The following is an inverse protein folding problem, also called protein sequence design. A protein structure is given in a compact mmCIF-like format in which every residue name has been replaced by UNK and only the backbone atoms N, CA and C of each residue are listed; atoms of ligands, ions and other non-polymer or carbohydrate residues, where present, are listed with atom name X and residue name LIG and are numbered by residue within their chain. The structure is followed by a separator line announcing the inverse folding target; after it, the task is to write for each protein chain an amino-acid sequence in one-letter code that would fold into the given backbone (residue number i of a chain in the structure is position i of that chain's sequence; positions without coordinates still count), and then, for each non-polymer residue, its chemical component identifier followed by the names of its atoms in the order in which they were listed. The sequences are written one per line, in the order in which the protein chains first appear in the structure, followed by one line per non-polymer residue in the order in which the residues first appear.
data_IF_189592595117
#
_entry.id   IF_189592595117
#
_cell.length_a   1.000
_cell.length_b   1.000
_cell.length_c   1.000
_cell.angle_alpha   90.00
_cell.angle_beta   90.00
_cell.angle_gamma   90.00
#
_symmetry.space_group_name_H-M   'P 1'
#
loop_
_entity.id
_entity.type
_entity.pdbx_description
1 polymer ?
#
# COMPACT_ATOMS: atom_id res chain seq x y z
N UNK A 1 58.42 28.38 -27.23
CA UNK A 1 57.34 28.28 -25.70
C UNK A 1 56.39 27.01 -27.18
N UNK A 2 55.99 26.66 -25.99
CA UNK A 2 54.75 25.75 -26.73
C UNK A 2 54.29 24.99 -25.54
N UNK A 3 52.91 25.21 -25.55
CA UNK A 3 51.77 24.85 -24.50
C UNK A 3 50.57 23.69 -25.59
N UNK A 4 50.53 22.61 -25.18
CA UNK A 4 49.47 21.57 -25.63
C UNK A 4 48.41 22.37 -25.30
N UNK A 5 47.61 22.21 -25.70
CA UNK A 5 46.01 22.37 -25.33
C UNK A 5 45.63 21.16 -25.28
N UNK A 6 45.01 20.38 -23.78
CA UNK A 6 44.51 19.37 -23.39
C UNK A 6 42.93 19.20 -24.10
N UNK A 7 42.60 19.18 -25.24
CA UNK A 7 41.12 18.53 -25.12
C UNK A 7 40.50 17.76 -24.39
N UNK A 8 39.65 18.44 -23.03
CA UNK A 8 38.80 17.40 -22.50
C UNK A 8 37.28 17.05 -23.26
N UNK A 9 37.38 15.72 -23.44
CA UNK A 9 36.54 15.02 -24.14
C UNK A 9 35.47 14.37 -23.01
N UNK A 10 34.59 15.66 -22.14
CA UNK A 10 33.41 15.46 -21.52
C UNK A 10 32.67 14.16 -22.27
N UNK A 11 32.78 13.04 -21.65
CA UNK A 11 32.13 11.52 -21.52
C UNK A 11 30.72 12.19 -20.77
N UNK A 12 29.51 12.26 -21.32
CA UNK A 12 28.21 12.79 -21.17
C UNK A 12 27.43 11.02 -21.18
N UNK A 13 27.37 10.75 -19.67
CA UNK A 13 26.52 9.52 -18.98
C UNK A 13 25.25 9.41 -18.84
N UNK A 14 24.60 8.78 -20.07
CA UNK A 14 23.02 8.82 -20.29
C UNK A 14 22.77 8.34 -19.11
N UNK A 15 21.63 8.97 -18.05
CA UNK A 15 21.17 7.87 -17.24
C UNK A 15 20.18 7.47 -18.10
N UNK A 16 19.77 6.23 -18.12
CA UNK A 16 18.99 5.17 -18.42
C UNK A 16 18.50 4.74 -16.99
N UNK A 17 17.14 5.00 -17.35
CA UNK A 17 15.64 4.49 -16.36
C UNK A 17 15.88 2.68 -16.13
N UNK A 18 16.03 2.46 -15.14
CA UNK A 18 15.45 0.82 -15.11
C UNK A 18 14.60 0.59 -14.70
N UNK A 19 13.96 -0.52 -15.39
CA UNK A 19 13.11 -1.47 -14.12
C UNK A 19 13.44 -2.42 -13.84
N UNK A 20 12.49 -2.04 -12.49
CA UNK A 20 13.12 -3.36 -10.95
C UNK A 20 11.68 -3.92 -10.80
N UNK A 21 11.64 -5.13 -11.24
CA UNK A 21 10.82 -6.06 -11.13
C UNK A 21 11.07 -6.68 -9.90
N UNK A 22 9.42 -6.57 -9.13
CA UNK A 22 9.15 -7.18 -7.78
C UNK A 22 7.71 -8.04 -8.06
N UNK A 23 8.27 -9.31 -7.82
CA UNK A 23 6.96 -10.34 -7.59
C UNK A 23 6.36 -10.21 -6.71
N UNK A 24 5.44 -9.81 -6.20
CA UNK A 24 4.25 -9.89 -5.42
C UNK A 24 3.36 -11.24 -5.25
N UNK A 25 2.98 -11.87 -4.58
CA UNK A 25 2.67 -13.26 -4.00
C UNK A 25 3.32 -14.55 -4.39
N UNK A 26 4.22 -14.32 -5.40
CA UNK A 26 4.98 -15.77 -6.50
C UNK A 26 5.24 -16.73 -5.51
N UNK A 27 5.80 -16.77 -4.11
CA UNK A 27 6.12 -17.87 -3.14
C UNK A 27 5.28 -17.58 -2.04
N UNK A 28 3.87 -16.91 -1.74
CA UNK A 28 3.43 -16.79 -0.72
C UNK A 28 3.04 -15.14 -0.49
N UNK A 29 2.89 -14.98 0.80
CA UNK A 29 3.00 -13.49 1.32
C UNK A 29 3.78 -12.90 1.40
N UNK A 30 4.65 -12.67 0.15
CA UNK A 30 5.58 -12.25 0.20
C UNK A 30 5.85 -11.02 -1.09
N UNK A 31 7.02 -9.87 -1.22
CA UNK A 31 7.42 -9.27 -2.07
C UNK A 31 9.07 -9.86 -2.52
N UNK A 32 9.18 -9.98 -3.77
CA UNK A 32 10.71 -10.65 -4.08
C UNK A 32 10.98 -9.92 -5.11
N UNK A 33 12.40 -9.02 -5.14
CA UNK A 33 12.90 -9.21 -4.03
C UNK A 33 11.83 -7.92 -2.93
N UNK A 34 11.89 -8.13 -1.67
CA UNK A 34 11.40 -7.11 -0.46
C UNK A 34 12.54 -6.29 -0.24
N UNK A 35 13.82 -6.58 -0.68
CA UNK A 35 14.52 -5.34 -0.53
C UNK A 35 15.36 -4.76 -1.73
N UNK A 36 15.43 -3.61 -2.34
CA UNK A 36 15.96 -3.58 -3.02
C UNK A 36 16.83 -1.70 -2.95
N UNK A 37 17.06 -1.35 -4.58
CA UNK A 37 17.60 0.26 -4.54
C UNK A 37 17.39 0.51 -6.16
N UNK A 38 16.79 1.92 -5.95
CA UNK A 38 16.43 2.46 -7.54
C UNK A 38 16.86 4.12 -7.38
N UNK A 39 17.39 4.53 -8.34
CA UNK A 39 17.65 5.35 -8.81
C UNK A 39 16.06 6.57 -8.89
N UNK A 40 16.60 8.06 -9.25
CA UNK A 40 15.01 8.93 -9.59
C UNK A 40 15.14 8.42 -10.99
N UNK A 41 14.00 8.47 -11.27
CA UNK A 41 13.13 8.24 -12.64
C UNK A 41 13.12 6.81 -12.87
N UNK A 42 13.79 5.77 -12.28
CA UNK A 42 13.55 4.16 -12.20
C UNK A 42 11.72 4.01 -12.05
N UNK A 43 11.59 2.62 -12.59
CA UNK A 43 10.09 2.11 -12.52
C UNK A 43 10.42 1.37 -11.25
N UNK A 44 9.33 1.06 -10.50
CA UNK A 44 8.83 -0.12 -9.88
C UNK A 44 7.83 -0.34 -10.18
N UNK A 45 8.13 -2.14 -10.76
CA UNK A 45 7.32 -2.94 -11.11
C UNK A 45 6.66 -4.20 -10.67
N UNK A 46 5.82 -4.12 -10.19
CA UNK A 46 4.99 -5.22 -8.98
C UNK A 46 4.24 -5.81 -9.87
N UNK A 47 4.55 -7.05 -10.08
CA UNK A 47 4.15 -7.84 -10.51
C UNK A 47 3.03 -9.22 -9.81
N UNK A 48 1.70 -9.04 -10.27
CA UNK A 48 1.28 -9.48 -9.63
C UNK A 48 0.54 -10.97 -9.81
N UNK A 49 0.89 -12.25 -8.84
CA UNK A 49 0.46 -13.16 -9.04
C UNK A 49 -0.44 -14.01 -8.19
N UNK A 50 -1.34 -15.15 -8.64
CA UNK A 50 -2.48 -15.33 -8.21
C UNK A 50 -1.91 -15.69 -6.54
N UNK A 51 -3.00 -14.98 -5.77
CA UNK A 51 -3.43 -14.67 -4.53
C UNK A 51 -4.17 -14.03 -3.81
N UNK A 52 -4.46 -12.75 -4.59
CA UNK A 52 -5.08 -11.44 -4.22
C UNK A 52 -4.16 -10.70 -3.35
N UNK A 53 -3.39 -10.01 -4.09
CA UNK A 53 -2.35 -8.97 -3.02
C UNK A 53 -2.87 -7.28 -3.72
N UNK A 54 -1.79 -6.64 -3.00
CA UNK A 54 -1.78 -4.89 -2.84
C UNK A 54 -0.51 -4.72 -2.60
N UNK A 55 -0.45 -3.41 -3.08
CA UNK A 55 1.12 -2.57 -2.61
C UNK A 55 0.21 -1.24 -2.24
N UNK A 56 1.07 -1.02 -0.72
CA UNK A 56 0.62 0.09 -0.43
C UNK A 56 2.11 0.76 0.02
N UNK A 57 2.09 2.30 -0.49
CA UNK A 57 3.89 2.84 0.43
C UNK A 57 3.00 3.08 1.70
N UNK A 58 4.07 2.83 2.75
CA UNK A 58 4.10 2.64 4.18
C UNK A 58 4.67 3.62 5.13
N UNK A 59 4.14 4.59 6.09
CA UNK A 59 4.89 5.16 6.74
C UNK A 59 5.61 4.25 7.95
N UNK A 60 7.31 4.84 7.80
CA UNK A 60 8.60 3.92 8.66
C UNK A 60 8.04 3.64 10.35
N UNK A 61 7.22 4.76 10.89
CA UNK A 61 6.92 5.01 12.31
C UNK A 61 5.50 4.13 12.59
N UNK A 62 4.79 4.17 11.53
CA UNK A 62 3.48 3.21 12.03
C UNK A 62 3.47 2.40 10.24
N UNK A 63 3.79 1.00 10.82
CA UNK A 63 3.72 -0.07 9.53
C UNK A 63 2.57 -0.22 9.27
N UNK A 64 1.71 -0.76 7.85
CA UNK A 64 0.61 -1.37 7.60
C UNK A 64 -0.37 -0.01 7.77
N UNK A 65 0.22 0.91 8.16
CA UNK A 65 -0.17 2.12 7.67
C UNK A 65 -0.10 3.17 6.35
N UNK A 66 -0.49 3.32 5.25
CA UNK A 66 -0.55 4.68 4.18
C UNK A 66 0.44 5.51 4.48
N UNK A 67 1.34 6.09 4.33
CA UNK A 67 2.28 7.55 4.23
C UNK A 67 1.48 8.31 3.07
N UNK A 68 2.35 9.97 3.60
CA UNK A 68 1.48 11.40 2.71
C UNK A 68 1.53 11.18 1.09
N UNK A 69 2.84 10.37 0.72
CA UNK A 69 2.69 10.18 -0.70
C UNK A 69 1.74 9.18 -1.11
N UNK A 70 1.72 8.25 -0.86
CA UNK A 70 0.77 7.66 -1.01
C UNK A 70 0.34 6.92 -2.33
N UNK A 71 1.13 5.60 -2.84
CA UNK A 71 0.95 4.87 -4.23
C UNK A 71 -0.23 3.65 -3.49
N UNK A 72 -1.01 3.39 -3.98
CA UNK A 72 -1.56 2.02 -4.31
C UNK A 72 -1.84 1.29 -5.16
N UNK A 73 -1.82 0.47 -5.45
CA UNK A 73 -2.36 -1.05 -6.66
C UNK A 73 -3.61 -1.05 -6.85
N UNK A 74 -4.79 -0.92 -5.73
CA UNK A 74 -6.28 -1.44 -5.72
C UNK A 74 -5.76 -2.71 -4.91
N UNK A 75 -6.35 -3.47 -5.27
CA UNK A 75 -6.45 -5.26 -4.70
C UNK A 75 -7.02 -5.95 -5.90
N UNK A 76 -5.16 -6.77 -6.48
CA UNK A 76 -5.26 -7.17 -7.98
C UNK A 76 -5.41 -8.84 -7.14
N UNK A 77 -5.81 -9.48 -8.03
CA UNK A 77 -5.92 -11.39 -8.10
C UNK A 77 -4.69 -11.94 -8.57
N UNK A 78 -4.11 -11.20 -9.32
CA UNK A 78 -2.86 -11.78 -9.92
C UNK A 78 -3.17 -12.69 -10.98
N UNK A 79 -2.50 -13.45 -11.68
CA UNK A 79 -2.44 -14.41 -12.23
C UNK A 79 -0.70 -15.77 -12.19
N UNK A 80 -0.85 -16.74 -12.78
CA UNK A 80 -0.24 -17.57 -12.27
C UNK A 80 1.09 -17.50 -13.01
N UNK A 81 1.26 -16.20 -14.26
CA UNK A 81 2.47 -16.13 -14.38
C UNK A 81 3.14 -14.57 -14.44
N UNK A 82 2.49 -13.86 -13.68
CA UNK A 82 2.60 -12.41 -13.20
C UNK A 82 2.52 -11.05 -14.37
N UNK A 83 1.52 -11.30 -15.22
CA UNK A 83 1.39 -10.74 -16.08
C UNK A 83 0.51 -9.50 -15.84
N UNK A 84 0.51 -8.90 -14.94
CA UNK A 84 -0.98 -7.86 -14.38
C UNK A 84 0.04 -6.93 -13.59
N UNK A 85 0.77 -5.90 -13.92
CA UNK A 85 2.20 -4.74 -13.16
C UNK A 85 1.16 -3.57 -12.71
N UNK A 86 1.95 -3.36 -11.39
CA UNK A 86 1.41 -1.79 -11.00
C UNK A 86 2.91 -1.08 -11.27
N UNK A 87 3.18 -0.04 -11.86
CA UNK A 87 4.30 0.68 -12.29
C UNK A 87 4.26 2.08 -11.47
N UNK A 88 5.58 2.12 -10.63
CA UNK A 88 5.76 3.35 -9.71
C UNK A 88 6.83 3.99 -9.95
N UNK A 89 7.32 4.86 -10.43
CA UNK A 89 7.88 6.04 -11.15
C UNK A 89 8.50 6.11 -9.64
N UNK A 90 9.90 5.94 -9.47
CA UNK A 90 10.78 6.59 -8.38
C UNK A 90 11.24 7.95 -8.42
N UNK A 91 10.58 8.94 -7.53
CA UNK A 91 10.96 10.48 -7.33
C UNK A 91 11.97 10.97 -6.59
N UNK A 92 12.23 10.29 -5.59
CA UNK A 92 13.56 10.58 -4.86
C UNK A 92 14.04 9.24 -4.20
N UNK A 93 15.87 9.36 -3.99
CA UNK A 93 16.26 8.34 -3.49
C UNK A 93 15.91 7.80 -1.79
N UNK A 94 14.95 8.67 -1.14
CA UNK A 94 13.97 8.58 -0.03
C UNK A 94 14.14 7.33 -0.02
N UNK A 95 14.10 6.57 1.68
CA UNK A 95 13.41 4.88 1.53
C UNK A 95 11.92 5.23 1.44
N UNK A 96 11.31 4.31 0.90
CA UNK A 96 9.90 4.08 0.14
C UNK A 96 9.90 2.47 0.88
N UNK A 97 9.12 2.86 2.01
CA UNK A 97 8.41 1.26 2.21
C UNK A 97 7.01 0.73 1.94
N UNK A 98 6.50 -0.64 1.59
CA UNK A 98 5.73 -1.01 1.33
C UNK A 98 4.74 -2.18 1.98
N UNK A 99 4.13 -1.94 1.52
CA UNK A 99 3.23 -3.64 2.32
C UNK A 99 1.91 -4.04 1.58
N UNK A 100 1.27 -4.91 1.95
CA UNK A 100 -0.30 -5.72 0.97
C UNK A 100 -0.65 -5.63 2.36
N UNK A 101 -1.37 -4.48 2.19
CA UNK A 101 -2.86 -4.35 3.04
C UNK A 101 -4.01 -5.65 3.05
N UNK A 102 -4.02 -6.43 2.00
CA UNK A 102 -5.00 -7.17 1.77
C UNK A 102 -4.99 -7.88 3.27
N UNK A 103 -6.62 -8.35 3.86
CA UNK A 103 -6.99 -8.89 5.11
C UNK A 103 -5.82 -9.13 6.27
N UNK A 104 -4.29 -10.02 6.18
CA UNK A 104 -3.46 -9.56 7.55
C UNK A 104 -1.87 -9.70 6.70
N UNK A 105 -2.01 -9.55 5.54
CA UNK A 105 -0.57 -10.19 4.73
C UNK A 105 0.22 -9.36 5.38
N UNK A 106 0.24 -7.99 5.99
CA UNK A 106 1.27 -7.21 6.01
C UNK A 106 1.41 -7.52 8.03
N UNK A 107 0.50 -7.54 8.78
CA UNK A 107 0.90 -8.47 9.77
C UNK A 107 1.37 -9.70 10.15
N UNK A 108 1.75 -10.60 8.79
CA UNK A 108 2.13 -11.76 8.76
C UNK A 108 3.33 -11.31 7.82
N UNK A 109 3.98 -10.47 7.61
CA UNK A 109 5.77 -10.24 7.41
C UNK A 109 5.75 -10.20 5.38
N UNK A 110 4.51 -9.95 5.16
CA UNK A 110 4.27 -9.29 3.54
C UNK A 110 4.69 -7.13 3.30
N UNK A 111 6.12 -7.52 3.90
CA UNK A 111 6.11 -6.14 3.66
C UNK A 111 8.09 -5.86 2.51
N UNK A 112 8.23 -5.01 2.30
CA UNK A 112 9.51 -4.47 1.28
C UNK A 112 9.57 -3.02 2.00
N UNK A 113 11.06 -2.65 1.45
CA UNK A 113 11.80 -1.73 1.32
C UNK A 113 12.21 -0.97 0.39
N UNK A 114 12.29 0.49 -0.91
CA UNK A 114 12.73 0.60 -1.65
C UNK A 114 14.10 1.52 -1.29
N UNK A 115 15.80 1.41 -1.28
CA UNK A 115 16.54 2.17 -0.79
C UNK A 115 16.77 2.37 0.43
N UNK A 116 16.53 1.09 1.09
CA UNK A 116 16.46 0.96 3.13
C UNK A 116 17.69 2.18 3.74
N UNK A 117 17.11 2.62 5.10
CA UNK A 117 18.36 3.17 5.48
C UNK A 117 19.38 2.54 6.30
N UNK A 118 20.43 2.91 6.56
CA UNK A 118 21.71 2.27 7.47
C UNK A 118 21.56 1.80 8.54
N UNK A 119 20.00 2.36 9.29
CA UNK A 119 20.00 2.35 10.77
C UNK A 119 18.53 1.59 10.98
N UNK A 120 17.69 1.15 9.92
CA UNK A 120 16.44 0.18 10.21
C UNK A 120 16.17 -0.50 9.12
N UNK A 121 16.58 -2.07 9.17
CA UNK A 121 16.19 -2.90 8.49
C UNK A 121 14.75 -3.24 8.58
N UNK A 122 14.27 -3.95 7.68
CA UNK A 122 12.99 -4.84 7.22
C UNK A 122 12.67 -5.37 7.94
N UNK A 123 13.82 -6.06 8.90
CA UNK A 123 13.10 -7.25 9.84
C UNK A 123 12.40 -6.17 11.04
N UNK A 124 13.35 -4.99 11.54
CA UNK A 124 12.66 -4.48 12.16
C UNK A 124 11.51 -3.85 11.92
N UNK A 125 10.80 -3.45 10.61
CA UNK A 125 9.88 -2.83 10.29
C UNK A 125 8.74 -4.47 10.23
N UNK A 126 9.07 -5.50 9.83
CA UNK A 126 8.13 -6.51 9.35
C UNK A 126 7.80 -6.87 10.97
N UNK A 127 9.09 -6.94 12.14
CA UNK A 127 8.32 -7.10 13.61
C UNK A 127 7.48 -5.88 14.26
N UNK A 128 7.40 -4.58 13.66
CA UNK A 128 6.53 -3.61 14.23
C UNK A 128 5.26 -4.13 13.23
N UNK A 129 5.27 -4.38 12.33
CA UNK A 129 3.79 -4.88 11.10
C UNK A 129 3.19 -5.80 11.77
N UNK A 130 4.16 -6.83 12.89
CA UNK A 130 2.87 -8.01 13.11
C UNK A 130 2.70 -7.33 14.54
N UNK A 131 2.37 -6.37 15.13
CA UNK A 131 2.07 -6.00 15.88
C UNK A 131 1.27 -4.67 15.57
N UNK A 132 0.79 -4.28 14.42
CA UNK A 132 -0.58 -3.86 14.07
C UNK A 132 -2.01 -4.66 13.72
N UNK A 133 -2.90 -4.01 14.20
CA UNK A 133 -4.33 -4.79 14.60
C UNK A 133 -4.85 -5.15 13.11
N UNK A 134 -4.52 -4.18 12.38
CA UNK A 134 -5.50 -4.53 10.44
C UNK A 134 -4.89 -3.72 9.98
N UNK A 135 -3.87 -3.98 8.82
CA UNK A 135 -3.64 -3.02 7.60
C UNK A 135 -4.78 -2.31 7.12
N UNK A 136 -4.57 -0.71 6.57
CA UNK A 136 -5.06 -0.23 6.09
C UNK A 136 -4.35 0.45 4.52
N UNK A 137 -5.37 0.96 3.62
CA UNK A 137 -4.90 1.56 2.75
C UNK A 137 -5.94 2.83 2.38
N UNK A 138 -5.28 3.70 1.03
CA UNK A 138 -6.12 4.60 0.30
C UNK A 138 -7.38 4.61 0.05
N UNK A 139 -8.08 5.22 -0.08
CA UNK A 139 -9.78 4.78 -0.85
C UNK A 139 -10.14 4.26 -2.06
N UNK A 140 -9.21 4.83 -3.30
CA UNK A 140 -8.82 4.35 -4.34
C UNK A 140 -7.47 4.60 -4.65
N UNK A 141 -7.18 3.22 -5.82
CA UNK A 141 -5.80 3.27 -6.33
C UNK A 141 -5.06 4.65 -6.96
N UNK A 142 -3.94 4.77 -6.80
CA UNK A 142 -2.88 5.92 -6.86
C UNK A 142 -1.57 6.03 -7.08
N UNK A 143 -0.99 6.98 -7.31
CA UNK A 143 0.84 6.54 -7.57
C UNK A 143 1.35 5.93 -8.34
N UNK A 144 0.41 5.22 -8.95
CA UNK A 144 1.30 4.47 -9.91
C UNK A 144 0.37 4.12 -11.02
N UNK A 145 0.42 3.58 -12.40
CA UNK A 145 -0.02 2.82 -13.42
C UNK A 145 -0.73 1.16 -13.46
N UNK A 146 -1.39 0.69 -13.35
CA UNK A 146 -1.81 -0.27 -13.56
C UNK A 146 -1.98 -0.55 -15.12
N UNK A 147 -1.29 -2.04 -15.37
CA UNK A 147 -0.95 -2.62 -16.49
C UNK A 147 -0.81 -4.06 -16.74
N UNK A 148 -1.41 -4.81 -17.91
CA UNK A 148 -1.75 -5.79 -18.22
C UNK A 148 -0.96 -6.45 -19.51
N UNK A 149 -0.01 -6.92 -19.42
CA UNK A 149 0.86 -7.20 -20.80
C UNK A 149 -0.03 -8.53 -21.65
N UNK A 150 -1.11 -7.64 -22.41
CA UNK A 150 -2.11 -8.66 -23.38
C UNK A 150 -1.04 -9.50 -24.44
N UNK A 151 -0.18 -10.36 -23.90
CA UNK A 151 0.35 -10.69 -25.21
C UNK A 151 0.74 -10.28 -26.20
N UNK A 152 1.73 -9.34 -26.35
CA UNK A 152 2.06 -8.31 -27.40
C UNK A 152 2.44 -9.35 -28.78
N UNK A 153 1.07 -9.21 -29.42
CA UNK A 153 1.52 -9.83 -31.08
C UNK A 153 1.47 -8.30 -31.97
N UNK A 154 2.53 -8.23 -32.94
CA UNK A 154 3.64 -7.28 -33.21
C UNK A 154 2.31 -6.55 -34.29
N UNK A 155 2.01 -5.38 -33.70
CA UNK A 155 1.57 -4.44 -34.32
C UNK A 155 1.97 -3.11 -34.39
N UNK A 156 2.71 -2.90 -35.82
CA UNK A 156 3.36 -1.38 -35.64
C UNK A 156 2.52 -0.16 -36.22
N UNK A 157 2.00 0.54 -36.06
CA UNK A 157 1.13 1.77 -36.71
C UNK A 157 1.49 2.46 -35.40
N UNK A 158 1.29 4.23 -35.45
CA UNK A 158 1.20 4.54 -36.54
C UNK A 158 0.54 5.88 -36.72
N UNK A 159 1.61 7.09 -35.95
CA UNK A 159 0.79 8.28 -35.28
C UNK A 159 0.46 9.35 -36.66
N UNK A 160 -1.04 9.54 -36.56
CA UNK A 160 -1.87 10.52 -37.14
C UNK A 160 -3.10 11.30 -36.39
N UNK A 161 -2.74 12.80 -36.44
CA UNK A 161 -3.80 13.17 -35.78
C UNK A 161 -5.46 13.94 -37.00
N UNK A 162 -6.50 14.14 -36.66
CA UNK A 162 -6.93 15.62 -37.22
C UNK A 162 -8.51 15.20 -36.43
N UNK A 163 -8.24 16.95 -36.54
CA UNK A 163 -10.31 16.99 -35.77
C UNK A 163 -11.27 16.99 -37.02
N UNK A 164 -12.50 16.75 -36.97
CA UNK A 164 -13.96 16.47 -37.69
C UNK A 164 -14.88 16.18 -36.78
N UNK A 165 -15.80 17.31 -37.22
CA UNK A 165 -17.39 17.62 -36.21
C UNK A 165 -18.89 16.92 -37.10
N UNK A 166 -20.06 17.43 -36.41
CA UNK A 166 -20.90 17.41 -36.93
C UNK A 166 -22.00 16.56 -37.49
N UNK A 167 -23.41 15.81 -37.19
CA UNK A 167 -24.70 16.03 -36.91
C UNK A 167 -25.32 15.18 -38.38
N UNK A 168 -26.17 14.34 -38.02
CA UNK A 168 -27.74 14.01 -38.46
C UNK A 168 -27.83 13.07 -37.60
N UNK A 169 -29.30 12.64 -36.69
CA UNK A 169 -30.36 13.09 -36.56
C UNK A 169 -32.09 12.38 -37.06
N UNK A 170 -32.42 11.27 -36.89
CA UNK A 170 -33.65 10.70 -36.95
C UNK A 170 -33.82 9.89 -35.56
N UNK A 171 -35.02 9.09 -35.08
CA UNK A 171 -36.40 10.06 -34.52
C UNK A 171 -37.45 8.86 -34.28
N UNK A 172 -37.60 8.84 -32.96
CA UNK A 172 -38.88 8.27 -33.03
C UNK A 172 -38.51 7.83 -31.50
N UNK A 173 -39.31 7.51 -29.88
CA UNK A 173 -40.86 8.43 -29.79
C UNK A 173 -41.53 7.50 -29.93
N UNK A 174 -42.92 7.10 -29.04
CA UNK A 174 -43.01 7.13 -27.56
C UNK A 174 -44.94 6.38 -27.16
N UNK A 175 -44.22 6.25 -26.11
CA UNK A 175 -46.37 6.53 -25.52
C UNK A 175 -46.16 5.37 -24.18
N UNK A 176 -46.16 5.42 -22.89
CA UNK A 176 -47.40 6.38 -22.36
C UNK A 176 -48.49 4.69 -21.69
N UNK A 177 -49.07 4.83 -20.89
CA UNK A 177 -49.49 5.26 -19.14
C UNK A 177 -48.87 4.72 -18.19
N UNK A 178 -49.12 4.14 -17.13
CA UNK A 178 -50.21 4.87 -16.34
C UNK A 178 -49.77 4.66 -14.76
N UNK A 179 -49.63 5.29 -13.28
CA UNK A 179 -50.86 6.40 -12.69
C UNK A 179 -51.63 5.62 -11.62
N UNK A 180 -51.11 5.80 -10.29
CA UNK A 180 -52.06 5.54 -8.89
C UNK A 180 -51.54 4.70 -8.05
N UNK A 181 -52.05 4.53 -6.94
CA UNK A 181 -52.75 5.24 -6.04
C UNK A 181 -52.17 5.55 -4.50
N UNK A 182 -52.91 6.73 -3.90
CA UNK A 182 -52.17 6.83 -2.01
C UNK A 182 -52.04 6.21 -1.21
N UNK A 183 -51.73 6.66 -0.44
CA UNK A 183 -52.21 6.16 1.29
C UNK A 183 -51.10 4.99 1.93
N UNK A 184 -50.78 5.43 3.24
CA UNK A 184 -51.56 5.98 4.71
C UNK A 184 -50.24 5.91 5.31
N UNK A 185 -50.31 7.23 6.53
CA UNK A 185 -49.76 6.83 7.77
C UNK A 185 -48.84 6.74 7.73
N UNK A 186 -47.58 6.73 8.68
CA UNK A 186 -47.04 7.53 9.95
C UNK A 186 -47.39 6.56 11.21
N UNK A 187 -46.18 6.80 11.98
CA UNK A 187 -46.35 6.45 13.11
C UNK A 187 -45.02 6.29 13.54
N UNK A 188 -43.88 6.66 14.71
CA UNK A 188 -42.93 7.26 15.40
C UNK A 188 -43.14 6.46 17.01
N UNK A 189 -42.22 5.59 17.33
CA UNK A 189 -42.16 4.95 18.44
C UNK A 189 -41.04 4.76 18.89
N UNK A 190 -40.28 5.48 20.43
CA UNK A 190 -39.19 5.03 20.87
C UNK A 190 -39.84 4.46 22.01
N UNK A 191 -39.50 2.57 22.41
CA UNK A 191 -39.74 2.16 23.75
C UNK A 191 -38.49 1.92 24.60
N UNK A 192 -38.32 2.55 25.69
CA UNK A 192 -37.16 2.45 26.79
C UNK A 192 -37.96 1.35 27.61
N UNK A 193 -37.66 0.08 27.90
CA UNK A 193 -37.89 -0.55 29.40
C UNK A 193 -36.52 -0.53 29.85
N UNK A 194 -36.94 -0.34 31.63
CA UNK A 194 -36.19 -0.30 32.66
C UNK A 194 -36.23 -1.44 33.26
N UNK A 195 -35.03 -2.08 33.37
CA UNK A 195 -35.03 -3.32 34.89
C UNK A 195 -33.95 -3.77 34.67
N UNK A 196 -33.08 -3.98 35.81
CA UNK A 196 -33.42 -3.62 37.15
C UNK A 196 -31.78 -3.62 37.98
N UNK A 197 -31.85 -2.78 39.31
CA UNK A 197 -30.52 -2.48 40.00
C UNK A 197 -30.76 -3.30 41.23
N UNK A 198 -29.76 -3.95 41.36
CA UNK A 198 -29.41 -4.28 43.15
C UNK A 198 -27.71 -3.47 43.14
N UNK A 199 -27.63 -3.05 44.58
CA UNK A 199 -26.31 -2.77 45.18
C UNK A 199 -26.12 -4.12 46.10
N UNK A 200 -25.15 -4.39 46.17
CA UNK A 200 -24.24 -4.75 47.47
C UNK A 200 -23.07 -3.86 48.17
N UNK A 201 -23.06 -3.05 48.69
CA UNK A 201 -21.74 -2.69 49.85
C UNK A 201 -20.69 -3.49 49.69
N UNK A 202 -19.43 -3.35 50.00
CA UNK A 202 -18.35 -4.12 50.03
C UNK A 202 -16.92 -2.95 50.92
N UNK A 203 -17.26 -2.57 51.69
CA UNK A 203 -15.33 -1.86 52.05
C UNK A 203 -15.13 -1.76 53.33
N UNK A 204 -14.22 -2.43 53.14
CA UNK A 204 -13.22 -2.64 55.03
C UNK A 204 -11.78 -3.11 54.44
N UNK A 205 -10.57 -3.23 55.08
CA UNK A 205 -10.01 -4.44 55.31
C UNK A 205 -8.38 -3.83 55.54
N UNK A 206 -7.73 -3.18 55.82
CA UNK A 206 -6.52 -2.65 55.94
C UNK A 206 -5.43 -3.93 56.99
N UNK A 207 -4.54 -4.36 56.72
CA UNK A 207 -3.31 -4.47 57.89
C UNK A 207 -2.29 -5.23 56.66
N UNK A 208 -0.86 -4.17 56.89
CA UNK A 208 0.31 -4.41 57.60
C UNK A 208 1.46 -5.69 57.78
N UNK A 209 2.75 -5.46 57.38
CA UNK A 209 3.88 -6.30 57.33
C UNK A 209 4.46 -5.60 56.33
N UNK A 210 5.73 -4.85 56.13
CA UNK A 210 6.83 -5.39 57.68
C UNK A 210 8.20 -6.62 57.25
N UNK A 211 9.03 -6.33 57.19
CA UNK A 211 9.97 -7.33 56.86
C UNK A 211 11.14 -7.64 56.21
N UNK A 212 11.92 -6.62 55.68
CA UNK A 212 13.02 -6.62 56.11
C UNK A 212 14.19 -7.70 56.00
N UNK A 213 14.84 -8.03 54.88
CA UNK A 213 16.25 -8.70 55.15
C UNK A 213 17.44 -7.65 53.87
N UNK A 214 18.62 -7.98 54.14
CA UNK A 214 19.73 -7.11 53.42
C UNK A 214 20.52 -8.19 53.08
N UNK A 215 20.88 -8.29 51.85
CA UNK A 215 21.97 -9.07 51.47
C UNK A 215 23.45 -8.75 50.87
N UNK A 216 24.43 -8.34 51.18
CA UNK A 216 25.36 -7.71 51.07
C UNK A 216 26.34 -8.97 51.01
N UNK A 217 26.57 -9.47 49.94
CA UNK A 217 28.27 -10.22 50.10
C UNK A 217 29.18 -10.01 48.75
N UNK A 218 30.58 -9.23 49.15
CA UNK A 218 31.14 -8.97 48.11
C UNK A 218 32.86 -9.15 48.85
N UNK A 219 33.63 -10.20 48.57
CA UNK A 219 34.97 -9.68 48.69
C UNK A 219 35.50 -11.32 48.08
N UNK A 220 36.54 -10.83 46.51
CA UNK A 220 37.63 -11.01 46.67
C UNK A 220 38.34 -12.52 46.66
N UNK A 221 38.72 -13.02 45.61
CA UNK A 221 40.01 -13.88 45.01
C UNK A 221 40.06 -13.26 43.62
#
# INVERSE_FOLDING_TARGET
MFRPLISMLAVAAAAQAATIDIAVGETGLKFTPNTTTAAVGDVLAFHFYSGGHSVVSGALANPCTPDATSFFSGYIPGSSAGDTTFEVTVNSTDPIWFYCSLNRHCENGMVGVVNPPTDTSLSAYASAAAAVKAASAPANPVGGVLTTEAASSTGSAGASSTTGSTTTTATGASKTTASGTSSTASSASATATKNAAMNVFGEVGSLLGVGVAAGFIAMVM
#
